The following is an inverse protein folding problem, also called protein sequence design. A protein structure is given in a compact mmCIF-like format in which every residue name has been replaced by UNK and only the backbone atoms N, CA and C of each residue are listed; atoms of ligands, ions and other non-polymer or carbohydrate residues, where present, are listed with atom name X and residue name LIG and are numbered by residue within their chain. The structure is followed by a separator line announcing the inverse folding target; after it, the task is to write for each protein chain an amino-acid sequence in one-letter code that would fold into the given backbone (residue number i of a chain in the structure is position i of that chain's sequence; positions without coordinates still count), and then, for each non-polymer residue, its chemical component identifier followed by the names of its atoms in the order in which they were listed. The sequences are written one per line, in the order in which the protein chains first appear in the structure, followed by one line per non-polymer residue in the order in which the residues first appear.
data_IF_108869032142
#
_entry.id   IF_108869032142
#
_cell.length_a   1.000
_cell.length_b   1.000
_cell.length_c   1.000
_cell.angle_alpha   90.00
_cell.angle_beta   90.00
_cell.angle_gamma   90.00
#
_symmetry.space_group_name_H-M   'P 1'
#
loop_
_entity.id
_entity.type
_entity.pdbx_description
1 polymer ?
#
# COMPACT_ATOMS: atom_id res chain seq x y z
N UNK A 1 -25.78 -9.04 -6.72
CA UNK A 1 -24.62 -8.85 -5.80
C UNK A 1 -24.73 -7.46 -4.90
N UNK A 2 -24.27 -7.17 -3.64
CA UNK A 2 -24.39 -6.63 -3.27
C UNK A 2 -22.94 -5.41 -3.39
N UNK A 3 -22.74 -4.45 -2.92
CA UNK A 3 -21.81 -3.56 -3.51
C UNK A 3 -21.19 -3.54 -2.39
N UNK A 4 -19.61 -3.67 -1.78
CA UNK A 4 -19.53 -3.74 -0.62
C UNK A 4 -19.80 -2.35 0.06
N UNK A 5 -20.28 -2.50 1.30
CA UNK A 5 -20.31 -0.96 2.11
C UNK A 5 -19.29 -0.60 2.62
N UNK A 6 -17.92 -1.58 3.17
CA UNK A 6 -17.19 -0.35 3.77
C UNK A 6 -15.58 -0.28 2.60
N UNK A 7 -14.59 0.59 2.92
CA UNK A 7 -14.11 1.18 2.22
C UNK A 7 -12.45 -0.14 1.75
N UNK A 8 -11.97 0.12 0.75
CA UNK A 8 -10.19 -0.67 0.65
C UNK A 8 -9.88 -0.78 2.30
N UNK A 9 -9.48 0.70 2.79
CA UNK A 9 -8.53 0.32 3.85
C UNK A 9 -9.18 -0.49 5.02
N UNK A 10 -10.76 -0.36 5.37
CA UNK A 10 -11.46 -1.33 6.15
C UNK A 10 -11.14 -2.36 5.49
N UNK A 11 -11.44 -2.86 5.00
CA UNK A 11 -11.22 -4.50 5.13
C UNK A 11 -9.38 -4.90 5.28
N UNK A 12 -8.66 -3.77 3.88
CA UNK A 12 -6.92 -4.18 4.36
C UNK A 12 -6.68 -4.21 5.73
N UNK A 13 -7.50 -2.89 6.29
CA UNK A 13 -6.74 -3.12 8.28
C UNK A 13 -7.59 -4.26 8.72
N UNK A 14 -8.56 -5.21 8.62
CA UNK A 14 -8.94 -6.23 8.81
C UNK A 14 -8.27 -7.58 8.14
N UNK A 15 -8.35 -7.55 7.27
CA UNK A 15 -7.00 -8.13 6.64
C UNK A 15 -5.70 -8.57 7.19
N UNK A 16 -5.56 -7.39 7.36
CA UNK A 16 -3.76 -6.99 8.13
C UNK A 16 -3.69 -8.15 9.19
N UNK A 17 -4.60 -7.46 10.30
CA UNK A 17 -5.23 -8.48 11.48
C UNK A 17 -5.06 -9.84 11.11
N UNK A 18 -5.91 -10.54 10.66
CA UNK A 18 -6.73 -11.46 10.28
C UNK A 18 -4.97 -12.23 9.96
N UNK A 19 -4.49 -12.01 8.77
CA UNK A 19 -3.09 -12.49 7.89
C UNK A 19 -1.94 -12.65 9.53
N UNK A 20 -2.08 -11.65 10.10
CA UNK A 20 -0.80 -11.54 11.43
C UNK A 20 -0.83 -12.89 12.18
N UNK A 21 -2.80 -12.97 12.62
CA UNK A 21 -3.22 -13.99 13.57
C UNK A 21 -2.84 -15.28 12.70
N UNK A 22 -2.96 -15.74 11.48
CA UNK A 22 -2.67 -16.88 10.72
C UNK A 22 -0.84 -17.13 11.33
N UNK A 23 0.15 -16.20 11.20
CA UNK A 23 1.17 -16.45 11.08
C UNK A 23 1.47 -16.81 12.55
N UNK A 24 1.13 -15.88 13.35
CA UNK A 24 0.64 -16.08 14.98
C UNK A 24 0.80 -17.87 14.88
N UNK A 25 -0.48 -18.18 14.61
CA UNK A 25 -0.84 -19.58 14.88
C UNK A 25 -0.28 -20.44 14.46
N UNK A 26 0.55 -20.17 13.32
CA UNK A 26 1.23 -21.63 12.59
C UNK A 26 2.93 -20.86 13.21
N UNK A 27 3.38 -20.07 14.14
CA UNK A 27 4.54 -19.77 14.76
C UNK A 27 4.36 -20.79 15.72
N UNK A 28 3.11 -20.22 16.76
CA UNK A 28 2.56 -21.22 17.96
C UNK A 28 2.67 -22.83 17.32
N UNK A 29 2.20 -23.60 16.25
CA UNK A 29 2.13 -24.41 16.01
C UNK A 29 3.73 -25.15 15.59
N UNK A 30 4.28 -24.50 15.43
CA UNK A 30 6.10 -24.62 15.35
C UNK A 30 7.07 -24.93 16.61
N UNK A 31 6.63 -23.63 17.54
CA UNK A 31 6.96 -23.89 18.78
C UNK A 31 6.42 -25.14 19.60
N UNK A 32 5.29 -25.04 19.49
CA UNK A 32 5.01 -26.57 20.55
C UNK A 32 5.73 -28.27 19.74
N UNK A 33 6.33 -28.07 18.60
CA UNK A 33 7.36 -28.84 17.83
C UNK A 33 8.95 -28.81 18.21
N UNK A 34 9.01 -27.38 18.24
CA UNK A 34 10.77 -27.46 18.05
C UNK A 34 11.14 -27.64 19.41
N UNK A 35 10.36 -27.94 21.16
CA UNK A 35 10.54 -28.47 21.74
C UNK A 35 11.43 -29.84 21.80
N UNK A 36 11.52 -30.89 21.24
CA UNK A 36 12.00 -32.15 20.73
C UNK A 36 13.17 -31.73 20.06
N UNK A 37 14.19 -29.96 19.57
CA UNK A 37 15.35 -29.85 18.69
C UNK A 37 15.87 -29.08 19.12
N UNK A 38 15.90 -28.79 20.32
CA UNK A 38 16.76 -27.98 21.45
C UNK A 38 17.58 -26.98 20.39
N UNK A 39 16.72 -26.00 19.81
CA UNK A 39 17.33 -25.05 19.01
C UNK A 39 16.06 -23.75 18.51
N UNK A 40 15.57 -23.64 20.15
CA UNK A 40 15.26 -22.11 20.41
C UNK A 40 16.11 -21.43 19.92
N UNK A 41 15.96 -20.25 18.70
CA UNK A 41 16.49 -18.81 18.91
C UNK A 41 16.54 -18.10 17.25
N UNK A 42 16.76 -18.96 16.08
CA UNK A 42 17.17 -18.76 14.86
C UNK A 42 15.39 -18.03 14.13
N UNK A 43 14.25 -18.72 14.06
CA UNK A 43 12.82 -17.90 13.63
C UNK A 43 12.78 -16.25 13.86
N UNK A 44 13.06 -16.41 15.09
CA UNK A 44 12.49 -14.49 15.57
C UNK A 44 13.39 -13.55 14.50
N UNK A 45 14.19 -13.81 13.97
CA UNK A 45 14.97 -12.68 13.16
C UNK A 45 14.61 -12.53 11.69
N UNK A 46 13.35 -13.78 11.14
CA UNK A 46 12.84 -13.90 9.84
C UNK A 46 11.59 -12.57 9.55
N UNK A 47 10.98 -12.69 10.65
CA UNK A 47 9.79 -12.12 10.85
C UNK A 47 9.89 -10.49 11.17
N UNK A 48 11.06 -10.73 12.46
CA UNK A 48 11.11 -9.13 12.64
C UNK A 48 11.07 -7.94 11.55
N UNK A 49 11.17 -7.66 10.59
CA UNK A 49 11.32 -6.40 9.58
C UNK A 49 9.74 -6.43 9.24
N UNK A 50 9.41 -7.36 9.46
CA UNK A 50 7.59 -6.88 8.82
C UNK A 50 6.82 -6.84 10.24
N UNK A 51 7.65 -6.72 11.08
CA UNK A 51 6.77 -6.01 12.68
C UNK A 51 6.88 -4.18 12.28
N UNK A 52 7.90 -4.27 12.04
CA UNK A 52 8.53 -2.65 11.97
C UNK A 52 7.68 -1.24 11.82
N UNK A 53 6.96 -1.38 10.72
CA UNK A 53 5.93 -0.04 10.61
C UNK A 53 5.05 0.21 11.25
N UNK A 54 4.30 -0.74 12.81
CA UNK A 54 3.53 -0.10 13.43
C UNK A 54 3.83 0.67 14.73
N UNK A 55 3.24 1.65 15.49
CA UNK A 55 3.52 2.07 17.10
C UNK A 55 3.35 0.63 17.53
N UNK A 56 4.85 0.68 18.32
CA UNK A 56 5.68 -0.16 19.55
C UNK A 56 4.72 -0.68 20.33
N UNK A 57 3.54 -0.32 21.06
CA UNK A 57 2.20 -0.48 21.35
C UNK A 57 1.96 -1.50 21.43
N UNK A 58 1.89 -2.18 20.60
CA UNK A 58 1.36 -3.78 20.14
C UNK A 58 2.46 -4.76 20.23
N UNK A 59 3.49 -4.66 20.80
CA UNK A 59 4.92 -5.85 20.55
C UNK A 59 5.02 -6.58 22.02
N UNK A 60 4.07 -6.38 22.99
CA UNK A 60 4.89 -7.34 24.26
C UNK A 60 3.74 -8.29 23.79
N UNK A 61 5.30 -9.34 23.68
CA UNK A 61 5.51 -11.15 23.94
C UNK A 61 4.95 -10.89 25.28
N UNK A 62 4.48 -12.06 25.99
CA UNK A 62 4.78 -12.56 27.36
C UNK A 62 5.63 -13.27 27.30
N UNK A 63 6.59 -13.57 28.38
CA UNK A 63 7.18 -14.27 28.89
C UNK A 63 7.12 -15.94 29.33
N UNK A 64 7.29 -16.51 28.60
CA UNK A 64 6.89 -18.21 28.45
C UNK A 64 7.92 -19.09 29.47
N UNK A 65 6.95 -19.90 30.30
CA UNK A 65 7.69 -20.69 31.31
C UNK A 65 6.97 -22.10 30.60
N UNK A 66 8.45 -22.40 29.94
CA UNK A 66 8.87 -24.17 29.68
C UNK A 66 8.57 -24.95 30.58
N UNK A 67 7.17 -26.23 30.18
CA UNK A 67 6.92 -27.19 30.28
C UNK A 67 6.14 -27.74 29.50
N UNK A 68 6.91 -29.20 28.99
CA UNK A 68 6.56 -30.03 27.52
C UNK A 68 5.75 -30.81 27.75
N UNK A 69 4.79 -30.74 26.91
CA UNK A 69 3.94 -32.05 26.38
C UNK A 69 3.66 -32.04 24.84
N UNK A 70 3.96 -32.39 23.91
CA UNK A 70 3.78 -32.16 22.76
C UNK A 70 2.23 -33.25 22.74
N UNK A 71 0.98 -31.96 23.08
CA UNK A 71 -0.40 -33.24 23.25
C UNK A 71 -0.73 -32.60 21.59
N UNK A 72 -1.09 -34.22 21.06
CA UNK A 72 -1.76 -33.95 19.67
C UNK A 72 -2.88 -32.85 19.35
N UNK A 73 -3.97 -33.21 20.68
CA UNK A 73 -4.96 -32.35 20.61
C UNK A 73 -4.95 -31.10 20.83
N UNK A 74 -3.48 -30.39 21.05
CA UNK A 74 -3.39 -28.61 21.32
C UNK A 74 -2.92 -28.67 19.46
N UNK A 75 -2.62 -29.01 18.94
CA UNK A 75 -2.29 -29.07 17.48
C UNK A 75 -3.38 -28.97 17.10
N UNK A 76 -4.28 -30.25 16.82
CA UNK A 76 -5.63 -30.12 16.38
C UNK A 76 -6.34 -28.45 16.58
N UNK A 77 -6.42 -28.19 17.63
CA UNK A 77 -7.23 -26.92 17.93
C UNK A 77 -6.65 -25.69 17.43
N UNK A 78 -5.14 -25.46 17.38
CA UNK A 78 -4.20 -25.07 16.03
C UNK A 78 -4.60 -24.41 14.90
N UNK A 79 -4.47 -26.30 14.25
CA UNK A 79 -5.17 -25.91 13.18
C UNK A 79 -6.53 -25.49 12.83
N UNK A 80 -7.63 -25.40 13.47
CA UNK A 80 -9.16 -25.30 13.86
C UNK A 80 -8.96 -23.75 13.53
N UNK A 81 -8.18 -23.24 14.47
CA UNK A 81 -7.74 -21.96 14.71
C UNK A 81 -7.38 -21.26 13.33
N UNK A 82 -6.34 -22.02 12.47
CA UNK A 82 -5.71 -21.37 11.57
C UNK A 82 -6.86 -21.80 10.18
N UNK A 83 -7.96 -22.72 10.34
CA UNK A 83 -8.85 -22.74 9.40
C UNK A 83 -10.04 -21.74 9.41
N UNK A 84 -10.30 -21.58 10.20
CA UNK A 84 -11.15 -20.42 11.17
C UNK A 84 -10.82 -18.52 10.57
N UNK A 85 -9.53 -18.74 11.10
CA UNK A 85 -8.49 -17.59 10.26
C UNK A 85 -8.71 -17.47 8.90
N UNK A 86 -8.21 -17.85 8.63
CA UNK A 86 -8.25 -17.95 6.85
C UNK A 86 -9.63 -17.86 6.33
N UNK A 87 -10.56 -18.39 6.43
CA UNK A 87 -11.94 -18.52 6.58
C UNK A 87 -12.24 -16.83 6.32
N UNK A 88 -12.10 -16.45 7.40
CA UNK A 88 -12.06 -15.16 7.48
C UNK A 88 -11.48 -13.97 6.81
N UNK A 89 -10.14 -14.50 6.59
CA UNK A 89 -9.65 -13.76 5.52
C UNK A 89 -10.18 -13.75 4.50
N UNK A 90 -10.02 -15.06 3.61
CA UNK A 90 -10.89 -15.31 2.15
C UNK A 90 -12.13 -14.74 2.31
N UNK A 91 -12.69 -14.38 2.92
CA UNK A 91 -14.04 -13.68 2.86
C UNK A 91 -13.87 -11.87 3.12
N UNK A 92 -12.54 -11.63 3.82
CA UNK A 92 -12.61 -10.29 3.46
C UNK A 92 -11.86 -9.65 1.65
N UNK A 93 -10.98 -11.14 1.41
CA UNK A 93 -10.32 -10.93 0.23
C UNK A 93 -11.68 -10.88 -1.13
N UNK A 94 -12.13 -10.75 -0.79
CA UNK A 94 -13.04 -10.33 -2.29
C UNK A 94 -13.88 -9.34 -2.31
N UNK A 95 -14.24 -8.61 -1.11
CA UNK A 95 -15.04 -6.93 -0.88
C UNK A 95 -13.35 -5.89 -0.92
N UNK A 96 -12.48 -6.19 -1.00
CA UNK A 96 -11.23 -6.02 -1.15
C UNK A 96 -10.63 -5.64 -2.16
N UNK A 97 -10.27 -7.11 -2.82
CA UNK A 97 -10.09 -6.75 -3.97
C UNK A 97 -11.03 -6.41 -5.66
N UNK A 98 -12.44 -6.33 -4.99
CA UNK A 98 -13.06 -5.23 -5.55
C UNK A 98 -13.27 -4.24 -5.34
N UNK A 99 -13.18 -3.49 -4.59
CA UNK A 99 -12.81 -2.15 -4.07
C UNK A 99 -11.84 -1.28 -4.50
N UNK A 100 -10.56 -2.50 -5.08
CA UNK A 100 -9.34 -2.17 -5.48
C UNK A 100 -9.40 -2.49 -7.15
N UNK A 101 -10.54 -3.27 -7.55
CA UNK A 101 -10.80 -3.67 -9.01
C UNK A 101 -11.42 -2.41 -9.47
N UNK A 102 -11.85 -2.19 -8.66
CA UNK A 102 -12.57 -0.19 -9.13
C UNK A 102 -12.27 0.67 -9.85
N UNK A 103 -10.96 0.51 -9.20
CA UNK A 103 -9.55 1.69 -9.60
C UNK A 103 -9.10 1.60 -10.58
N UNK A 104 -9.14 0.27 -11.05
CA UNK A 104 -8.47 0.00 -12.53
C UNK A 104 -8.63 -0.27 -13.90
N UNK A 105 -10.11 -0.65 -13.89
CA UNK A 105 -11.02 -0.95 -15.43
C UNK A 105 -10.63 0.24 -16.54
N UNK A 106 -9.89 1.35 -16.28
CA UNK A 106 -9.77 2.49 -17.54
C UNK A 106 -8.35 2.48 -17.87
N UNK A 107 -7.30 2.07 -18.01
CA UNK A 107 -6.53 1.51 -18.30
C UNK A 107 -6.40 0.57 -20.00
N UNK A 108 -7.49 1.16 -21.37
CA UNK A 108 -7.52 0.25 -22.08
C UNK A 108 -6.95 1.47 -22.68
N UNK A 109 -6.68 0.71 -24.29
CA UNK A 109 -6.11 1.72 -24.44
C UNK A 109 -6.83 3.26 -25.55
N UNK A 110 -6.67 4.12 -25.18
CA UNK A 110 -7.61 5.02 -25.97
C UNK A 110 -6.80 5.45 -27.27
N UNK A 111 -7.78 4.65 -28.33
CA UNK A 111 -7.54 4.65 -29.64
C UNK A 111 -8.39 6.07 -29.89
N UNK A 112 -7.72 6.64 -29.97
CA UNK A 112 -8.34 8.71 -30.47
C UNK A 112 -8.70 8.13 -31.70
N UNK A 113 -10.31 8.98 -31.47
CA UNK A 113 -10.68 8.71 -32.73
C UNK A 113 -10.05 9.95 -33.15
N UNK A 114 -9.94 9.56 -35.08
CA UNK A 114 -9.81 10.97 -35.58
C UNK A 114 -8.19 10.79 -36.34
N UNK A 115 -8.02 10.70 -37.82
CA UNK A 115 -6.76 10.62 -38.94
C UNK A 115 -7.23 9.69 -39.95
N UNK A 116 -7.74 9.81 -40.66
CA UNK A 116 -7.56 8.96 -41.90
C UNK A 116 -5.83 8.67 -42.55
N UNK A 117 -5.61 7.22 -42.50
CA UNK A 117 -4.50 7.49 -43.95
C UNK A 117 -4.37 5.69 -44.24
N UNK A 118 -5.02 5.70 -45.07
CA UNK A 118 -4.08 4.57 -45.79
C UNK A 118 -3.84 3.18 -45.77
N UNK A 119 -5.17 1.96 -46.09
CA UNK A 119 -4.65 0.54 -45.82
C UNK A 119 -3.70 -0.05 -46.52
N UNK A 120 -2.75 -1.02 -45.65
CA UNK A 120 -2.17 -2.14 -46.41
C UNK A 120 -2.36 -3.87 -45.68
N UNK A 121 -2.95 -4.62 -46.56
CA UNK A 121 -3.59 -5.98 -45.78
C UNK A 121 -2.41 -7.13 -45.44
N UNK A 122 -1.71 -7.18 -44.60
CA UNK A 122 -0.85 -8.22 -44.77
C UNK A 122 -1.13 -9.30 -43.91
N UNK A 123 -1.97 -10.91 -44.13
CA UNK A 123 -2.33 -11.88 -43.50
C UNK A 123 -1.17 -12.33 -42.35
N UNK A 124 -1.94 -13.30 -41.39
CA UNK A 124 -1.26 -14.25 -40.60
C UNK A 124 -1.90 -15.44 -41.12
N UNK A 125 -1.46 -16.49 -40.57
CA UNK A 125 -2.03 -17.84 -40.82
C UNK A 125 -2.99 -18.44 -39.77
N UNK A 126 -3.61 -19.29 -40.04
CA UNK A 126 -4.08 -20.63 -39.35
C UNK A 126 -3.05 -21.59 -38.83
N UNK A 127 -3.18 -22.45 -37.71
CA UNK A 127 -2.65 -23.56 -37.31
C UNK A 127 -3.17 -23.63 -35.81
N UNK A 128 -3.93 -24.58 -35.72
CA UNK A 128 -4.14 -26.13 -35.14
C UNK A 128 -4.22 -26.40 -34.01
N UNK A 129 -4.70 -27.24 -33.37
CA UNK A 129 -4.27 -28.04 -32.18
C UNK A 129 -5.80 -28.53 -31.74
N UNK A 130 -6.03 -29.73 -32.39
CA UNK A 130 -7.28 -30.89 -31.76
C UNK A 130 -6.24 -31.96 -31.97
N UNK A 131 -6.14 -32.29 -30.67
CA UNK A 131 -6.72 -33.93 -30.14
C UNK A 131 -7.18 -34.25 -28.72
N UNK A 132 -7.89 -35.22 -29.11
CA UNK A 132 -8.52 -35.76 -27.84
C UNK A 132 -8.15 -36.66 -27.22
N UNK A 133 -8.07 -37.43 -26.07
CA UNK A 133 -8.51 -38.25 -25.74
C UNK A 133 -9.19 -38.94 -24.59
N UNK A 134 -10.06 -39.76 -24.60
CA UNK A 134 -11.18 -40.08 -23.50
C UNK A 134 -10.69 -41.37 -22.68
N UNK A 135 -10.83 -41.63 -21.40
CA UNK A 135 -10.90 -43.05 -20.83
C UNK A 135 -10.64 -42.74 -19.41
N UNK A 136 -12.31 -43.23 -19.03
CA UNK A 136 -12.91 -44.01 -17.54
C UNK A 136 -12.53 -43.86 -16.96
N UNK A 137 -13.33 -43.90 -15.81
CA UNK A 137 -13.43 -44.15 -14.32
C UNK A 137 -13.75 -45.37 -13.54
N UNK A 138 -13.37 -45.59 -12.30
CA UNK A 138 -13.92 -46.57 -11.47
C UNK A 138 -14.72 -45.71 -10.31
N UNK A 139 -15.65 -46.53 -9.24
CA UNK A 139 -16.14 -45.26 -8.06
C UNK A 139 -15.86 -46.04 -6.83
N UNK A 140 -15.51 -44.59 -6.34
CA UNK A 140 -15.55 -44.80 -4.36
C UNK A 140 -15.01 -43.58 -3.43
N UNK A 141 -16.25 -42.73 -3.49
CA UNK A 141 -16.22 -41.79 -2.09
C UNK A 141 -14.38 -40.80 -1.90
N UNK A 142 -14.15 -39.75 -2.50
CA UNK A 142 -14.03 -38.86 -1.12
C UNK A 142 -14.16 -37.15 -1.74
N UNK A 143 -13.89 -36.25 -1.40
CA UNK A 143 -14.47 -35.17 -1.34
C UNK A 143 -13.16 -33.97 -2.29
N UNK A 144 -13.75 -34.19 -3.72
CA UNK A 144 -12.88 -33.38 -4.66
C UNK A 144 -12.88 -32.23 -5.38
N UNK A 145 -12.10 -31.68 -4.90
CA UNK A 145 -11.54 -30.13 -5.16
C UNK A 145 -10.86 -30.51 -6.69
N UNK A 146 -11.00 -29.85 -7.80
CA UNK A 146 -10.08 -30.16 -8.90
C UNK A 146 -8.89 -29.46 -9.59
N UNK A 147 -7.91 -29.98 -9.86
CA UNK A 147 -6.95 -29.29 -10.12
C UNK A 147 -7.13 -28.51 -11.42
N UNK A 148 -6.59 -26.88 -11.29
CA UNK A 148 -6.27 -26.32 -12.14
C UNK A 148 -5.10 -26.46 -13.40
N UNK A 149 -4.60 -26.90 -14.47
CA UNK A 149 -3.48 -26.93 -14.76
C UNK A 149 -3.00 -25.85 -14.83
N UNK A 150 -1.38 -25.59 -15.76
CA UNK A 150 -0.49 -24.72 -15.27
C UNK A 150 -0.74 -23.63 -16.94
N UNK A 151 -0.53 -22.50 -16.81
CA UNK A 151 -0.20 -21.18 -18.07
C UNK A 151 0.41 -20.35 -17.88
N UNK A 152 1.59 -20.34 -18.14
CA UNK A 152 2.61 -19.60 -18.53
C UNK A 152 2.65 -17.97 -18.31
N UNK A 153 3.52 -17.26 -17.93
CA UNK A 153 3.95 -15.85 -17.13
C UNK A 153 3.95 -15.26 -18.36
N UNK A 154 2.87 -13.87 -17.90
CA UNK A 154 3.08 -12.78 -19.40
C UNK A 154 2.66 -12.12 -18.34
N UNK A 155 3.99 -10.85 -18.28
CA UNK A 155 3.82 -9.77 -17.21
C UNK A 155 3.20 -8.84 -18.25
N UNK A 156 1.68 -8.90 -17.66
CA UNK A 156 0.46 -7.49 -17.69
C UNK A 156 0.43 -6.98 -16.53
N UNK A 157 0.42 -5.44 -16.05
CA UNK A 157 0.37 -4.73 -14.72
C UNK A 157 -0.65 -5.25 -14.07
N UNK A 158 -0.09 -5.66 -12.62
CA UNK A 158 -0.40 -6.72 -11.92
C UNK A 158 -2.16 -6.55 -11.49
N UNK A 159 -3.07 -6.48 -11.51
CA UNK A 159 -4.14 -5.90 -11.11
C UNK A 159 -3.99 -6.09 -9.46
N UNK A 160 -4.43 -5.14 -9.01
CA UNK A 160 -4.24 -5.11 -7.40
C UNK A 160 -5.12 -6.00 -6.39
N UNK A 161 -6.34 -6.15 -6.97
CA UNK A 161 -7.16 -7.04 -6.59
C UNK A 161 -7.04 -8.50 -6.89
N UNK A 162 -6.33 -8.81 -8.19
CA UNK A 162 -6.10 -10.38 -8.52
C UNK A 162 -4.89 -11.01 -7.83
N UNK A 163 -3.97 -9.61 -7.72
CA UNK A 163 -3.04 -10.29 -6.90
C UNK A 163 -3.19 -10.71 -5.23
N UNK A 164 -4.37 -9.64 -4.74
CA UNK A 164 -4.48 -9.85 -3.50
C UNK A 164 -5.41 -11.49 -3.41
N UNK A 165 -6.09 -11.48 -4.51
CA UNK A 165 -7.05 -12.92 -4.53
C UNK A 165 -6.28 -14.14 -4.15
N UNK A 166 -5.30 -14.12 -5.64
CA UNK A 166 -3.79 -14.86 -5.79
C UNK A 166 -3.31 -14.96 -4.69
N UNK A 167 -2.86 -14.35 -4.10
CA UNK A 167 -1.56 -14.47 -2.58
C UNK A 167 -2.60 -15.24 -1.81
N UNK A 168 -4.08 -14.55 -1.41
CA UNK A 168 -4.98 -15.41 -0.31
C UNK A 168 -5.07 -16.92 -0.46
N UNK A 169 -5.39 -17.13 -2.05
CA UNK A 169 -5.35 -18.85 -3.00
C UNK A 169 -4.17 -19.89 -2.00
N UNK A 170 -3.15 -18.89 -2.48
CA UNK A 170 -1.87 -19.57 -2.37
C UNK A 170 -1.28 -20.05 -0.34
N UNK A 171 -1.76 -18.64 0.10
CA UNK A 171 -1.69 -19.11 1.20
C UNK A 171 -2.69 -20.20 2.04
N UNK A 172 -3.90 -20.61 1.35
CA UNK A 172 -4.79 -21.06 1.60
C UNK A 172 -4.45 -22.86 1.63
N UNK A 173 -3.77 -22.94 -0.02
CA UNK A 173 -3.27 -24.01 -0.02
C UNK A 173 -2.21 -24.46 0.59
N UNK A 174 -1.38 -23.58 1.35
CA UNK A 174 -0.59 -23.68 2.59
C UNK A 174 -0.81 -23.96 3.76
N UNK A 175 -2.08 -23.40 4.25
CA UNK A 175 -2.57 -23.44 5.27
C UNK A 175 -3.79 -25.30 5.26
N UNK A 176 -4.32 -25.58 3.66
CA UNK A 176 -4.65 -27.04 3.82
C UNK A 176 -3.57 -27.58 3.95
N UNK A 177 -2.36 -27.80 3.22
CA UNK A 177 -1.26 -28.87 3.83
C UNK A 177 -0.61 -28.59 5.03
N UNK A 178 -0.71 -27.76 5.75
CA UNK A 178 -0.06 -28.16 7.23
C UNK A 178 -1.49 -28.18 8.40
N UNK A 179 -2.82 -28.17 7.62
CA UNK A 179 -3.71 -28.88 8.21
C UNK A 179 -3.32 -30.48 8.15
N UNK A 180 -3.55 -30.60 7.42
CA UNK A 180 -3.21 -32.20 6.90
C UNK A 180 -1.96 -32.59 7.28
N UNK A 181 -0.96 -32.03 7.32
CA UNK A 181 0.30 -32.94 8.48
C UNK A 181 0.28 -32.64 9.59
N UNK A 182 -0.85 -31.85 9.90
CA UNK A 182 -0.96 -31.61 11.94
C UNK A 182 -1.67 -32.77 12.00
N UNK A 183 -2.87 -32.95 11.37
CA UNK A 183 -4.13 -34.52 11.89
C UNK A 183 -2.85 -35.53 11.57
N UNK A 184 -1.98 -35.87 10.33
CA UNK A 184 -1.19 -37.11 10.54
C UNK A 184 -0.30 -37.09 11.22
N UNK A 185 0.30 -35.93 11.62
CA UNK A 185 1.03 -35.92 13.56
C UNK A 185 0.22 -36.46 14.56
N UNK A 186 -0.69 -35.88 14.45
CA UNK A 186 -1.88 -36.33 15.29
C UNK A 186 -1.88 -38.34 15.27
N UNK A 187 -2.46 -38.56 14.64
CA UNK A 187 -2.07 -40.06 14.00
C UNK A 187 -1.21 -40.87 14.77
N UNK A 188 0.16 -39.84 14.27
CA UNK A 188 1.57 -40.87 14.12
C UNK A 188 2.61 -39.47 15.53
N UNK A 189 2.17 -39.46 16.22
CA UNK A 189 3.07 -38.85 17.17
C UNK A 189 4.89 -38.23 17.59
N UNK A 190 4.71 -39.84 16.63
CA UNK A 190 6.59 -40.26 17.00
C UNK A 190 7.26 -40.19 15.50
N UNK A 191 6.46 -39.79 14.37
CA UNK A 191 6.71 -39.55 13.07
C UNK A 191 7.49 -38.85 13.01
N UNK A 192 9.17 -38.67 13.00
CA UNK A 192 9.80 -37.70 12.82
C UNK A 192 10.44 -36.82 10.87
N UNK A 193 9.17 -37.66 10.57
CA UNK A 193 9.43 -37.41 9.12
C UNK A 193 8.05 -35.84 8.61
N UNK A 194 6.68 -36.74 9.11
CA UNK A 194 5.74 -35.64 9.10
C UNK A 194 6.14 -34.68 10.36
N UNK A 195 6.69 -34.75 11.42
CA UNK A 195 7.38 -33.64 12.14
C UNK A 195 8.36 -32.35 11.14
N UNK A 196 9.29 -32.95 10.36
CA UNK A 196 9.94 -32.08 10.17
C UNK A 196 9.00 -31.65 8.39
N UNK A 197 8.36 -32.23 7.61
CA UNK A 197 7.28 -31.73 6.55
C UNK A 197 6.24 -30.90 7.53
N UNK A 198 5.94 -30.93 8.72
CA UNK A 198 4.71 -30.14 9.12
C UNK A 198 5.54 -28.38 9.23
N UNK A 199 6.69 -28.54 9.98
CA UNK A 199 7.94 -27.29 10.03
C UNK A 199 8.21 -26.98 8.61
N UNK A 200 8.24 -27.16 7.56
CA UNK A 200 8.31 -26.98 6.43
C UNK A 200 6.84 -26.04 5.77
N UNK A 201 6.40 -26.92 6.12
CA UNK A 201 5.00 -26.36 5.59
C UNK A 201 4.75 -24.70 6.50
N UNK A 202 4.68 -25.15 7.61
CA UNK A 202 4.53 -23.56 8.55
C UNK A 202 5.95 -22.95 7.92
N UNK A 203 6.86 -22.95 7.39
CA UNK A 203 7.57 -21.79 7.01
C UNK A 203 7.25 -21.71 5.78
N UNK A 204 6.71 -22.08 4.97
CA UNK A 204 5.75 -21.83 3.53
C UNK A 204 5.06 -21.06 3.96
N UNK A 205 3.90 -21.41 4.69
CA UNK A 205 2.53 -20.06 5.15
C UNK A 205 3.14 -19.37 5.55
N UNK A 206 4.09 -18.87 6.75
CA UNK A 206 4.62 -17.67 7.29
C UNK A 206 5.24 -16.75 5.96
N UNK A 207 5.57 -17.33 4.82
CA UNK A 207 5.78 -17.34 3.58
C UNK A 207 5.19 -15.68 2.93
N UNK A 208 4.05 -17.13 2.58
CA UNK A 208 2.82 -16.65 1.97
C UNK A 208 1.85 -15.51 2.88
N UNK A 209 2.11 -15.53 3.94
CA UNK A 209 1.31 -14.57 4.84
C UNK A 209 1.93 -13.29 4.31
N UNK A 210 3.72 -12.99 4.23
CA UNK A 210 3.88 -12.23 4.19
C UNK A 210 3.77 -11.29 2.73
N UNK A 211 3.64 -12.24 1.88
CA UNK A 211 3.15 -11.76 0.64
C UNK A 211 1.69 -11.24 0.38
N UNK A 212 0.83 -11.77 1.47
CA UNK A 212 -0.66 -10.76 1.32
C UNK A 212 -0.27 -9.83 2.10
N UNK A 213 0.67 -9.72 2.82
CA UNK A 213 0.52 -8.42 3.57
C UNK A 213 1.46 -7.34 2.79
N UNK A 214 2.19 -8.19 1.85
CA UNK A 214 2.43 -6.42 0.80
C UNK A 214 2.04 -6.73 -0.15
N UNK A 215 1.25 -7.70 -0.76
CA UNK A 215 -0.05 -6.94 -1.61
C UNK A 215 -1.39 -6.19 -0.69
N UNK A 216 -1.55 -6.31 0.12
CA UNK A 216 -2.38 -5.00 0.96
C UNK A 216 -1.92 -3.51 1.32
N UNK A 217 -0.41 -3.90 1.24
CA UNK A 217 0.09 -2.55 1.36
C UNK A 217 0.36 -1.60 0.21
N UNK A 218 0.53 -2.35 -1.40
CA UNK A 218 0.90 -1.86 -2.32
C UNK A 218 -0.79 -1.02 -2.65
N UNK A 219 -1.80 -1.46 -2.18
CA UNK A 219 -2.83 -1.54 -2.57
C UNK A 219 -3.51 0.08 -1.99
N UNK A 220 -2.34 0.50 -0.86
CA UNK A 220 -3.07 1.51 -0.57
C UNK A 220 -1.64 2.50 -0.54
N UNK A 221 -0.84 2.61 -0.90
CA UNK A 221 0.92 2.92 -0.70
C UNK A 221 0.33 4.60 -1.47
N UNK A 222 -0.77 5.01 -2.31
CA UNK A 222 -0.99 6.51 -2.34
C UNK A 222 -1.31 6.75 -1.72
N UNK A 223 -2.81 6.16 -1.22
CA UNK A 223 -3.32 6.72 -0.49
C UNK A 223 -2.40 7.33 1.07
N UNK A 224 -1.94 6.45 1.10
CA UNK A 224 -1.16 6.46 2.54
C UNK A 224 0.68 7.39 2.41
N UNK A 225 1.09 8.06 1.08
CA UNK A 225 1.45 8.73 0.89
C UNK A 225 1.14 9.97 0.91
N UNK A 226 -0.14 10.64 0.61
CA UNK A 226 -0.88 12.05 0.72
C UNK A 226 -1.41 11.80 2.29
N UNK A 227 -1.57 10.58 3.27
CA UNK A 227 -1.39 11.25 4.52
C UNK A 227 -0.66 11.54 5.17
N UNK A 228 0.98 11.30 4.83
CA UNK A 228 2.31 11.32 5.13
C UNK A 228 2.33 12.84 4.88
N UNK A 229 1.99 13.32 3.53
CA UNK A 229 2.23 14.33 3.32
C UNK A 229 1.75 15.49 3.84
N UNK A 230 0.30 15.27 3.88
CA UNK A 230 -0.60 16.07 4.42
C UNK A 230 0.18 16.55 6.17
N UNK A 231 0.46 15.93 6.50
CA UNK A 231 1.19 15.63 7.51
C UNK A 231 2.35 16.38 7.90
N UNK A 232 3.39 16.28 6.87
CA UNK A 232 4.59 16.97 6.66
C UNK A 232 4.21 18.56 5.88
N UNK A 233 3.14 18.59 5.21
CA UNK A 233 2.48 20.09 4.52
C UNK A 233 2.19 21.25 6.18
N UNK A 234 1.44 20.35 7.01
CA UNK A 234 1.50 20.88 8.37
C UNK A 234 2.12 21.72 9.16
N UNK A 235 3.34 20.74 9.26
CA UNK A 235 4.69 20.87 9.63
C UNK A 235 5.47 22.26 9.31
N UNK A 236 5.57 22.13 7.94
CA UNK A 236 5.82 23.36 6.60
C UNK A 236 4.86 24.71 7.76
N UNK A 237 4.04 24.46 7.21
CA UNK A 237 2.75 25.57 7.61
C UNK A 237 3.04 26.46 9.39
N UNK A 238 3.53 25.24 10.44
CA UNK A 238 4.17 25.61 11.31
C UNK A 238 5.10 25.97 11.52
N UNK A 239 6.17 25.89 10.55
CA UNK A 239 7.43 26.21 10.80
C UNK A 239 7.14 28.25 9.91
N UNK A 240 6.47 27.76 8.92
CA UNK A 240 6.49 29.33 8.72
C UNK A 240 5.49 29.74 9.31
N UNK A 241 4.75 29.83 10.44
CA UNK A 241 3.90 31.02 11.65
C UNK A 241 4.87 30.74 12.14
N UNK A 242 5.92 30.24 12.49
CA UNK A 242 7.05 30.42 13.56
C UNK A 242 8.26 31.85 12.75
N UNK A 243 8.44 31.60 11.63
CA UNK A 243 9.35 32.54 10.89
C UNK A 243 8.03 33.89 10.95
N UNK A 244 6.76 33.74 10.73
CA UNK A 244 5.98 35.28 10.73
C UNK A 244 6.17 35.67 12.06
N UNK A 245 6.43 34.74 12.75
CA UNK A 245 6.45 35.31 14.60
C UNK A 245 7.72 35.94 14.91
N UNK A 246 9.26 35.67 13.94
CA UNK A 246 10.10 36.01 14.08
C UNK A 246 10.28 37.74 13.65
N UNK A 247 9.38 37.75 12.42
CA UNK A 247 9.41 38.71 11.52
C UNK A 247 8.64 40.01 11.81
N UNK A 248 7.12 39.46 12.81
CA UNK A 248 6.55 40.29 12.79
C UNK A 248 7.61 41.32 14.19
N UNK A 249 7.97 40.44 14.86
CA UNK A 249 8.65 40.81 16.27
C UNK A 249 9.98 41.90 15.85
N UNK A 250 10.58 41.88 14.71
CA UNK A 250 11.57 42.56 14.38
C UNK A 250 13.15 41.83 14.22
N UNK A 251 12.66 40.56 14.53
CA UNK A 251 14.11 39.70 14.94
C UNK A 251 14.69 38.56 13.73
N UNK A 252 13.46 38.72 12.57
CA UNK A 252 14.27 37.90 11.38
C UNK A 252 15.06 39.26 10.64
N UNK A 253 16.56 38.32 11.62
CA UNK A 253 17.97 39.37 10.48
C UNK A 253 19.00 38.72 9.16
N UNK A 254 19.09 39.61 8.77
CA UNK A 254 19.63 39.26 7.57
C UNK A 254 20.92 38.47 7.57
N UNK A 255 20.67 37.08 7.37
CA UNK A 255 22.50 36.08 7.90
C UNK A 255 23.10 36.16 6.60
N UNK A 256 23.10 36.75 5.42
CA UNK A 256 24.10 36.71 4.53
C UNK A 256 24.33 37.87 4.28
N UNK A 257 25.42 38.40 3.26
CA UNK A 257 25.35 39.34 2.36
C UNK A 257 24.33 39.27 1.09
N UNK A 258 23.57 38.42 0.48
CA UNK A 258 22.97 38.32 0.00
C UNK A 258 21.47 39.28 -0.29
N UNK A 259 20.96 39.77 -1.07
CA UNK A 259 19.81 39.89 -1.50
C UNK A 259 18.77 39.26 -1.83
N UNK A 260 17.46 40.42 -1.33
CA UNK A 260 16.39 39.78 -2.31
C UNK A 260 16.12 39.16 -4.10
N UNK A 261 16.87 40.08 -4.48
CA UNK A 261 16.81 39.69 -6.17
C UNK A 261 18.34 38.17 -6.01
N UNK A 262 18.86 37.87 -5.53
CA UNK A 262 19.70 36.75 -5.27
C UNK A 262 18.75 34.96 -5.21
N UNK A 263 17.89 35.28 -4.53
CA UNK A 263 16.61 34.46 -4.28
C UNK A 263 15.43 34.42 -5.11
N UNK A 264 15.13 35.78 -5.94
CA UNK A 264 13.86 35.35 -6.62
C UNK A 264 13.77 34.56 -7.56
N UNK A 265 14.74 34.32 -8.52
CA UNK A 265 14.96 33.05 -9.20
C UNK A 265 14.48 31.85 -8.72
N UNK A 266 15.16 31.69 -7.47
CA UNK A 266 15.10 30.17 -7.14
C UNK A 266 13.35 29.86 -6.27
N UNK A 267 12.24 31.19 -5.92
CA UNK A 267 11.40 31.06 -5.89
C UNK A 267 10.39 31.22 -7.31
N UNK A 268 11.00 31.86 -7.98
CA UNK A 268 10.06 31.53 -9.28
C UNK A 268 10.12 30.22 -9.64
N UNK A 269 11.34 29.55 -9.87
CA UNK A 269 11.76 28.27 -10.59
C UNK A 269 10.88 27.34 -9.44
N UNK A 270 11.14 27.32 -8.29
CA UNK A 270 10.80 26.15 -7.01
C UNK A 270 9.37 26.64 -7.25
N UNK A 271 8.31 27.76 -7.62
CA UNK A 271 7.32 27.86 -7.71
C UNK A 271 6.30 27.16 -8.91
N UNK A 272 6.95 27.30 -9.77
CA UNK A 272 6.89 26.82 -11.13
C UNK A 272 6.71 25.40 -10.86
N UNK A 273 7.74 24.59 -10.66
CA UNK A 273 7.89 23.46 -10.49
C UNK A 273 6.55 22.53 -9.64
N UNK A 274 6.56 24.09 -8.90
CA UNK A 274 4.84 23.21 -8.08
C UNK A 274 4.05 23.06 -8.27
N UNK A 275 3.48 23.76 -9.22
CA UNK A 275 2.62 24.21 -10.62
C UNK A 275 2.69 23.08 -10.95
N UNK A 276 3.64 22.10 -11.63
CA UNK A 276 3.75 21.17 -12.44
C UNK A 276 3.33 19.89 -11.54
N UNK A 277 4.10 19.80 -10.15
CA UNK A 277 3.38 18.62 -9.36
C UNK A 277 2.24 18.38 -9.21
N UNK A 278 1.28 19.94 -8.87
CA UNK A 278 0.28 20.06 -8.55
C UNK A 278 -0.99 19.58 -9.59
N UNK A 279 -0.25 19.41 -10.76
CA UNK A 279 -1.27 18.63 -12.05
C UNK A 279 -0.95 16.86 -11.80
N UNK A 280 -0.01 16.69 -12.11
CA UNK A 280 1.06 15.71 -12.19
C UNK A 280 0.23 14.32 -10.56
N UNK A 281 -0.23 15.52 -9.52
CA UNK A 281 -0.77 14.93 -8.31
C UNK A 281 -2.56 14.82 -8.78
N UNK A 282 -3.00 15.72 -9.61
CA UNK A 282 -4.42 15.49 -9.68
C UNK A 282 -4.86 14.41 -10.54
N UNK A 283 -3.81 14.55 -11.65
CA UNK A 283 -3.52 13.57 -12.83
C UNK A 283 -3.60 12.28 -12.55
N UNK A 284 -2.89 11.86 -11.64
CA UNK A 284 -2.41 10.16 -10.78
C UNK A 284 -3.57 9.60 -8.80
N UNK A 285 -4.18 10.99 -8.76
CA UNK A 285 -5.88 10.78 -8.31
C UNK A 285 -6.27 9.39 -8.48
N UNK A 286 -6.42 8.63 -9.64
CA UNK A 286 -7.24 7.71 -10.27
C UNK A 286 -6.41 7.08 -11.17
N UNK A 287 -5.14 6.95 -10.85
CA UNK A 287 -3.87 5.94 -11.74
C UNK A 287 -3.44 5.33 -10.28
N UNK A 288 -2.60 4.49 -10.64
CA UNK A 288 -2.04 3.53 -9.48
C UNK A 288 -1.40 4.10 -8.54
N UNK A 289 -1.48 3.63 -7.33
CA UNK A 289 -1.17 4.22 -6.16
C UNK A 289 0.20 4.20 -5.88
N UNK A 290 1.29 4.03 -6.76
CA UNK A 290 2.72 4.20 -6.95
C UNK A 290 2.48 5.56 -7.51
N UNK A 291 2.11 6.14 -8.32
CA UNK A 291 2.42 7.32 -9.52
C UNK A 291 1.96 8.25 -8.60
N UNK A 292 0.58 7.73 -7.60
CA UNK A 292 0.39 8.83 -6.53
C UNK A 292 1.15 8.67 -5.66
N UNK A 293 1.62 7.45 -5.00
CA UNK A 293 2.67 7.68 -4.02
C UNK A 293 3.83 9.13 -4.22
N UNK A 294 4.38 8.86 -5.75
CA UNK A 294 5.32 9.29 -5.93
C UNK A 294 4.76 10.84 -6.40
N UNK A 295 3.92 10.67 -7.02
CA UNK A 295 3.27 12.63 -7.23
C UNK A 295 3.22 13.20 -5.44
N UNK A 296 2.87 12.35 -4.42
CA UNK A 296 2.54 13.16 -3.37
C UNK A 296 3.98 14.12 -2.79
N UNK A 297 5.02 12.53 -2.91
CA UNK A 297 6.19 12.74 -2.46
C UNK A 297 6.86 14.38 -3.06
N UNK A 298 7.01 14.28 -4.32
CA UNK A 298 7.37 15.10 -5.12
C UNK A 298 7.07 16.80 -4.84
N UNK A 299 5.65 16.61 -4.35
CA UNK A 299 5.16 18.02 -3.77
C UNK A 299 5.29 18.18 -3.18
N UNK A 300 5.49 17.61 -2.33
CA UNK A 300 5.93 17.67 -1.04
C UNK A 300 7.21 18.36 -0.58
N UNK A 301 8.16 17.65 -1.21
CA UNK A 301 9.76 18.19 -1.86
C UNK A 301 10.24 19.69 -2.54
N UNK A 302 9.10 19.80 -3.16
CA UNK A 302 8.80 20.73 -3.56
C UNK A 302 8.59 22.00 -3.48
N UNK A 303 7.54 21.60 -2.10
CA UNK A 303 7.01 22.93 -1.18
C UNK A 303 7.90 23.26 0.13
N UNK A 304 8.86 22.48 0.76
CA UNK A 304 9.84 22.03 1.18
C UNK A 304 10.71 23.08 0.89
N UNK A 305 10.90 22.65 -0.30
CA UNK A 305 12.06 23.79 -0.98
C UNK A 305 11.81 24.80 -0.98
N UNK A 306 10.34 24.95 -1.58
CA UNK A 306 9.73 26.88 -1.73
C UNK A 306 9.52 27.42 -0.23
N UNK A 307 9.25 27.09 0.94
CA UNK A 307 9.39 27.12 1.97
C UNK A 307 10.92 28.03 2.47
N UNK A 308 11.74 27.02 2.38
CA UNK A 308 13.43 27.43 2.38
C UNK A 308 13.37 28.63 1.63
N UNK A 309 13.64 28.65 0.41
CA UNK A 309 14.21 30.12 -0.08
C UNK A 309 13.48 30.98 -0.18
N UNK A 310 11.89 30.98 0.35
CA UNK A 310 11.18 32.24 0.50
C UNK A 310 11.51 33.09 1.88
N UNK A 311 11.68 31.75 2.98
CA UNK A 311 12.17 32.31 4.03
C UNK A 311 13.53 33.01 3.99
N UNK A 312 14.45 32.37 3.12
CA UNK A 312 16.24 33.04 2.89
C UNK A 312 16.16 34.12 2.05
N UNK A 313 14.94 34.36 1.24
CA UNK A 313 14.12 35.49 0.28
C UNK A 313 13.98 36.43 1.76
N UNK A 314 13.22 36.38 2.46
CA UNK A 314 12.59 37.28 3.24
C UNK A 314 13.57 37.72 4.63
N UNK A 315 14.30 36.93 4.48
CA UNK A 315 15.66 37.24 5.65
C UNK A 315 16.38 38.09 5.25
N UNK A 316 16.62 38.23 3.85
CA UNK A 316 17.48 38.72 2.61
C UNK A 316 17.27 40.27 2.99
N UNK A 317 15.82 40.45 3.18
CA UNK A 317 15.12 42.05 3.25
C UNK A 317 15.48 42.60 4.46
N UNK A 318 16.17 42.29 5.30
CA UNK A 318 16.60 42.82 6.53
C UNK A 318 15.06 43.25 7.87
N UNK A 319 15.39 43.35 9.14
CA UNK A 319 14.88 43.32 10.05
C UNK A 319 13.98 44.74 10.15
N UNK A 320 14.50 45.71 9.52
CA UNK A 320 14.25 47.28 8.67
C UNK A 320 13.08 47.48 7.89
N UNK A 321 12.79 46.08 7.53
CA UNK A 321 11.01 46.05 6.99
C UNK A 321 10.32 44.77 7.04
N UNK A 322 9.80 44.29 8.12
CA UNK A 322 9.50 43.20 8.85
C UNK A 322 8.09 43.26 8.04
N UNK A 323 6.92 44.25 7.56
CA UNK A 323 6.05 44.06 6.55
C UNK A 323 6.47 43.44 5.38
N UNK A 324 7.21 43.85 4.55
CA UNK A 324 7.36 42.96 3.61
C UNK A 324 7.79 41.71 3.74
N UNK A 325 9.20 40.92 4.65
CA UNK A 325 9.06 40.03 5.13
C UNK A 325 7.98 39.09 5.45
N UNK A 326 6.81 39.51 6.40
CA UNK A 326 5.60 39.01 6.50
C UNK A 326 4.84 38.91 5.53
N UNK A 327 4.53 39.72 4.47
CA UNK A 327 4.03 39.42 3.29
C UNK A 327 4.42 38.33 2.26
N UNK A 328 5.52 38.29 1.92
CA UNK A 328 6.22 37.00 1.61
C UNK A 328 6.19 35.81 1.80
N UNK A 329 6.56 35.65 3.43
CA UNK A 329 6.41 34.48 3.89
C UNK A 329 4.61 33.31 4.21
N UNK A 330 3.57 34.43 4.50
CA UNK A 330 2.51 34.40 4.35
C UNK A 330 1.76 33.99 2.84
N UNK A 331 2.87 34.37 1.98
CA UNK A 331 2.30 34.45 -0.01
C UNK A 331 2.70 32.68 0.41
N UNK A 332 3.75 32.45 0.75
CA UNK A 332 4.06 31.20 0.64
C UNK A 332 3.58 29.87 1.62
N UNK A 333 3.20 30.41 2.99
CA UNK A 333 1.84 29.82 3.67
C UNK A 333 0.71 29.38 3.20
N UNK A 334 0.32 30.57 2.36
CA UNK A 334 -1.34 30.13 1.55
C UNK A 334 -1.06 29.17 0.48
N UNK A 335 0.09 29.19 -0.32
CA UNK A 335 0.07 28.01 -1.22
C UNK A 335 0.62 26.84 -0.40
N UNK A 336 1.04 26.78 0.55
CA UNK A 336 0.69 25.62 1.47
C UNK A 336 0.03 24.66 2.38
N UNK A 337 -0.62 25.78 2.65
CA UNK A 337 -2.55 25.31 2.71
C UNK A 337 -2.93 24.77 1.58
N UNK A 338 -2.78 25.65 0.44
CA UNK A 338 -3.57 24.90 -0.37
C UNK A 338 -3.09 23.97 -1.27
N UNK A 339 -1.67 23.41 -0.73
CA UNK A 339 -1.46 22.33 -1.45
C UNK A 339 -2.01 20.89 -0.66
N UNK A 340 -2.13 21.39 0.74
CA UNK A 340 -2.76 20.32 2.01
C UNK A 340 -3.78 20.34 2.00
N UNK A 341 -4.90 20.89 1.44
CA UNK A 341 -6.16 20.87 1.01
C UNK A 341 -6.25 20.40 -0.46
N UNK A 342 -5.31 20.11 -1.16
CA UNK A 342 -5.81 19.94 -2.71
C UNK A 342 -4.53 18.17 -2.28
N UNK A 343 -4.04 17.96 -1.54
CA UNK A 343 -3.72 16.55 -1.08
C UNK A 343 -4.93 15.79 -0.52
N UNK A 344 -5.67 15.91 0.12
CA UNK A 344 -6.66 15.36 0.93
C UNK A 344 -8.08 15.42 0.40
N UNK A 345 -7.67 16.65 -0.75
CA UNK A 345 -9.02 16.11 -2.02
C UNK A 345 -8.52 14.95 -2.83
N UNK A 346 -7.58 14.69 -3.27
CA UNK A 346 -6.84 13.66 -4.14
C UNK A 346 -6.46 12.54 -3.33
N UNK A 347 -6.41 12.33 -1.73
CA UNK A 347 -6.98 11.30 -0.82
C UNK A 347 -7.85 10.82 -0.99
N UNK A 348 -9.07 11.64 -0.37
CA UNK A 348 -10.62 11.49 -0.79
C UNK A 348 -11.26 11.12 -2.14
N UNK A 349 -10.33 11.41 -3.69
CA UNK A 349 -10.57 11.14 -5.02
C UNK A 349 -9.76 9.89 -5.20
N UNK A 350 -8.74 9.13 -4.46
CA UNK A 350 -7.74 8.21 -4.73
C UNK A 350 -8.77 6.93 -4.98
N UNK A 351 -9.13 5.89 -6.12
CA UNK A 351 -9.62 5.25 -6.29
C UNK A 351 -10.89 4.95 -6.66
N UNK A 352 -11.23 6.71 -6.88
CA UNK A 352 -12.45 6.70 -6.94
C UNK A 352 -12.94 6.91 -8.51
N UNK A 353 -14.04 6.17 -9.15
CA UNK A 353 -14.35 6.20 -10.40
C UNK A 353 -14.11 8.32 -10.61
N UNK A 354 -14.09 8.42 -12.78
CA UNK A 354 -14.12 9.27 -12.90
C UNK A 354 -15.07 10.06 -12.67
N UNK A 355 -16.09 9.62 -12.51
CA UNK A 355 -17.32 10.44 -12.18
C UNK A 355 -17.62 10.49 -10.89
N UNK A 356 -16.89 9.99 -10.17
CA UNK A 356 -17.33 10.48 -8.66
C UNK A 356 -17.26 11.68 -8.50
N UNK A 357 -17.86 12.59 -7.45
CA UNK A 357 -18.23 13.73 -6.79
C UNK A 357 -16.64 14.30 -6.71
N UNK A 358 -16.46 13.50 -5.33
CA UNK A 358 -14.62 13.63 -5.36
C UNK A 358 -13.68 14.14 -6.09
N UNK A 359 -13.78 12.85 -7.32
CA UNK A 359 -12.99 13.56 -8.37
C UNK A 359 -13.37 14.73 -9.15
N UNK A 360 -14.72 15.07 -9.28
CA UNK A 360 -14.47 16.28 -10.08
C UNK A 360 -14.72 17.46 -9.56
N UNK A 361 -14.67 17.41 -7.71
CA UNK A 361 -14.34 18.64 -7.08
C UNK A 361 -12.71 18.43 -6.75
N UNK A 362 -12.05 17.48 -6.48
CA UNK A 362 -10.45 17.46 -6.91
C UNK A 362 -10.23 18.49 -8.28
N UNK A 363 -10.77 17.55 -9.67
CA UNK A 363 -10.85 19.00 -10.91
C UNK A 363 -11.32 20.24 -10.44
N UNK A 364 -11.95 20.61 -9.95
CA UNK A 364 -12.36 22.01 -9.70
C UNK A 364 -11.50 22.74 -8.77
N UNK A 365 -11.09 22.21 -7.16
CA UNK A 365 -10.04 22.68 -6.51
C UNK A 365 -8.73 22.81 -7.63
N UNK A 366 -8.08 21.90 -7.96
CA UNK A 366 -7.20 22.43 -8.85
C UNK A 366 -7.04 23.26 -10.13
N UNK A 367 -8.25 23.42 -10.85
CA UNK A 367 -8.46 24.57 -11.29
C UNK A 367 -8.40 25.97 -10.68
N UNK A 368 -9.41 25.99 -9.67
CA UNK A 368 -9.65 27.30 -9.11
C UNK A 368 -8.05 28.07 -8.63
N UNK A 369 -7.36 27.18 -8.88
CA UNK A 369 -5.50 27.16 -7.99
C UNK A 369 -4.27 27.51 -8.85
N UNK A 370 -5.05 27.01 -10.44
CA UNK A 370 -4.22 27.32 -11.85
C UNK A 370 -4.19 28.39 -12.35
N UNK A 371 -5.66 29.04 -12.21
CA UNK A 371 -6.23 30.74 -12.20
C UNK A 371 -5.86 31.59 -11.32
N UNK A 372 -4.49 32.64 -11.46
CA UNK A 372 -3.88 33.40 -10.34
C UNK A 372 -4.68 34.97 -10.97
N UNK A 373 -5.95 35.22 -10.19
CA UNK A 373 -6.94 36.01 -9.92
C UNK A 373 -8.83 35.92 -9.95
N UNK A 374 -8.89 35.15 -9.17
CA UNK A 374 -10.39 34.91 -8.19
C UNK A 374 -9.94 34.95 -7.01
N UNK A 375 -9.96 36.39 -6.44
CA UNK A 375 -9.41 36.45 -4.72
C UNK A 375 -9.21 37.96 -4.83
#
# INVERSE_FOLDING_TARGET
MGEPEGTFVDYQTTMVKTAKAIAVTVQEMVSRLDDLLGKGGLWAQGLAPFFAPFPTSCLTLPPQVTKSTTNPDELGTLANQLTTDYGHLALQAKPAALTAENEEVREGPRVGAGGDLGGVLLGAPRGCCRDTLAMETPPGRSIFWQPVRPFLEFNAPLQIGTHIKNRVQELGHGCAALVTNAGALQCSPSDAYTKKELIECARKVSEKVSHVLAALQAGNRGTQACITAASAVSGIIADLDTTIMFATAGTLHRENAETFADHREGILKTAKALVEDTKVLVQNATASQEKLAQAAQSSVTTITRLAEVVKLGAASLGSEDPETQVVLINAVKDVAKALGDLISATKAAAGKSGDDPAVYQLKNSAKVRAEPGAG
#
